data_IF_790131405937
#
_entry.id   IF_790131405937
#
_cell.length_a   1.000
_cell.length_b   1.000
_cell.length_c   1.000
_cell.angle_alpha   90.00
_cell.angle_beta   90.00
_cell.angle_gamma   90.00
#
_symmetry.space_group_name_H-M   'P 1'
#
loop_
_entity.id
_entity.type
_entity.pdbx_description
1 polymer ?
#
# COMPACT_ATOMS: atom_id res chain seq x y z
N UNK A 1 6.97 60.18 -6.19
CA UNK A 1 5.80 59.40 -6.25
C UNK A 1 6.54 57.48 -6.99
N UNK A 2 6.75 56.85 -6.18
CA UNK A 2 7.43 55.37 -6.48
C UNK A 2 6.18 54.51 -5.79
N UNK A 3 5.69 53.97 -7.24
CA UNK A 3 5.02 52.61 -6.95
C UNK A 3 5.67 51.53 -7.15
N UNK A 4 6.06 50.61 -5.97
CA UNK A 4 6.61 49.62 -5.76
C UNK A 4 5.74 48.38 -6.32
N UNK A 5 6.04 47.56 -7.08
CA UNK A 5 5.93 46.32 -7.33
C UNK A 5 5.73 45.26 -6.59
N UNK A 6 4.69 44.86 -6.26
CA UNK A 6 4.29 44.08 -5.44
C UNK A 6 4.63 42.55 -5.88
N UNK A 7 5.80 41.71 -6.08
CA UNK A 7 5.98 40.47 -6.43
C UNK A 7 4.98 39.45 -5.96
N UNK A 8 4.67 38.89 -7.23
CA UNK A 8 3.36 37.86 -7.12
C UNK A 8 4.09 36.24 -6.63
N UNK A 9 4.02 36.51 -5.24
CA UNK A 9 4.36 35.24 -4.65
C UNK A 9 2.89 34.10 -4.77
N UNK A 10 3.39 33.46 -5.80
CA UNK A 10 2.31 32.19 -5.81
C UNK A 10 2.27 31.36 -4.44
N UNK A 11 1.50 30.42 -4.07
CA UNK A 11 1.23 30.02 -2.76
C UNK A 11 1.60 28.68 -3.09
N UNK A 12 2.86 28.17 -2.58
CA UNK A 12 3.28 26.84 -1.92
C UNK A 12 2.36 26.19 -1.48
N UNK A 13 1.65 24.87 -1.99
CA UNK A 13 0.84 24.08 -1.80
C UNK A 13 1.88 23.10 -0.45
N UNK A 14 1.08 23.29 0.50
CA UNK A 14 0.98 22.15 1.64
C UNK A 14 1.57 21.06 1.38
N UNK A 15 3.20 20.73 1.08
CA UNK A 15 3.00 18.84 1.83
C UNK A 15 3.17 18.56 2.45
N UNK A 16 3.25 16.80 2.84
CA UNK A 16 3.26 16.11 4.10
C UNK A 16 3.04 16.27 5.18
N UNK A 17 1.71 14.94 5.54
CA UNK A 17 0.97 14.29 6.47
C UNK A 17 1.95 13.67 6.67
N UNK A 18 2.74 13.97 7.68
CA UNK A 18 2.71 12.49 9.42
C UNK A 18 1.86 12.23 9.42
N UNK A 19 1.46 10.96 8.99
CA UNK A 19 0.46 9.98 10.01
C UNK A 19 1.17 8.90 10.42
N UNK A 20 1.68 9.12 11.05
CA UNK A 20 1.96 8.28 12.89
C UNK A 20 1.00 8.88 13.64
N UNK A 21 -0.66 8.61 13.47
CA UNK A 21 -1.34 8.52 14.31
C UNK A 21 -1.36 7.47 15.29
N UNK A 22 -0.90 7.23 16.35
CA UNK A 22 -1.47 6.64 17.79
C UNK A 22 -3.11 7.93 17.86
N UNK A 23 -3.86 6.92 17.00
CA UNK A 23 -5.16 7.04 17.43
C UNK A 23 -5.84 6.62 18.83
N UNK A 24 -6.24 7.34 19.61
CA UNK A 24 -6.33 6.88 20.86
C UNK A 24 -8.30 6.36 20.69
N UNK A 25 -8.42 5.57 20.60
CA UNK A 25 -10.14 4.95 20.13
C UNK A 25 -10.80 5.28 21.17
N UNK A 26 -11.29 6.62 21.63
CA UNK A 26 -12.23 7.03 22.53
C UNK A 26 -11.89 6.90 23.82
N UNK A 27 -12.81 7.30 24.73
CA UNK A 27 -12.58 7.35 26.40
C UNK A 27 -13.57 6.41 26.93
N UNK A 28 -12.52 5.34 27.56
CA UNK A 28 -13.47 4.39 28.67
C UNK A 28 -12.91 3.52 28.13
N UNK A 29 -12.51 2.54 28.05
CA UNK A 29 -12.03 1.09 28.35
C UNK A 29 -10.74 0.91 28.30
N UNK A 30 -10.43 0.44 29.40
CA UNK A 30 -9.19 -0.47 29.85
C UNK A 30 -8.90 -1.67 29.07
N UNK A 31 -7.70 -1.63 28.32
CA UNK A 31 -7.22 -2.97 27.49
C UNK A 31 -7.35 -4.60 28.21
N UNK A 32 -8.19 -5.19 28.81
CA UNK A 32 -8.07 -6.53 29.23
C UNK A 32 -7.45 -7.62 28.06
N UNK A 33 -6.35 -7.87 27.99
CA UNK A 33 -5.81 -8.83 27.50
C UNK A 33 -6.17 -10.36 28.85
N UNK A 34 -7.04 -11.00 28.29
CA UNK A 34 -7.34 -12.36 29.00
C UNK A 34 -8.04 -12.95 28.49
N UNK A 35 -8.28 -13.77 27.19
CA UNK A 35 -9.43 -14.70 27.24
C UNK A 35 -8.27 -16.47 27.31
N UNK A 36 -8.00 -17.18 27.99
CA UNK A 36 -7.37 -18.41 28.28
C UNK A 36 -6.93 -19.02 26.83
N UNK A 37 -6.26 -19.28 26.43
CA UNK A 37 -5.54 -20.09 25.49
C UNK A 37 -4.14 -21.05 26.26
N UNK A 38 -4.24 -22.24 26.44
CA UNK A 38 -3.00 -23.25 27.12
C UNK A 38 -2.43 -23.05 25.65
N UNK A 39 -0.82 -22.74 26.31
CA UNK A 39 0.47 -22.75 25.65
C UNK A 39 0.76 -23.73 24.64
N UNK A 40 1.27 -23.62 23.21
CA UNK A 40 1.96 -23.86 22.45
C UNK A 40 3.53 -23.41 22.54
N UNK A 41 4.69 -24.27 22.63
CA UNK A 41 5.98 -23.22 22.53
C UNK A 41 6.40 -21.98 21.92
N UNK A 42 6.85 -21.28 22.73
CA UNK A 42 7.01 -19.71 22.72
C UNK A 42 8.33 -20.23 21.78
N UNK A 43 7.98 -19.98 20.22
CA UNK A 43 9.12 -19.24 18.96
C UNK A 43 9.28 -18.18 19.04
N UNK A 44 10.47 -17.83 19.45
CA UNK A 44 10.78 -16.12 20.00
C UNK A 44 10.66 -15.03 18.05
N UNK A 45 9.83 -14.12 18.88
CA UNK A 45 9.65 -12.90 17.85
C UNK A 45 10.79 -12.46 17.58
N UNK A 46 10.84 -12.40 16.34
CA UNK A 46 12.30 -11.55 16.40
C UNK A 46 12.01 -10.15 15.35
N UNK A 47 11.02 -9.28 15.99
CA UNK A 47 10.70 -8.11 15.79
C UNK A 47 11.58 -7.08 16.66
N UNK A 48 12.52 -6.38 15.14
CA UNK A 48 12.73 -5.35 15.94
C UNK A 48 14.39 -5.69 16.39
N UNK A 49 15.20 -6.14 15.71
CA UNK A 49 16.74 -6.18 15.93
C UNK A 49 17.41 -5.62 14.47
N UNK A 50 18.31 -4.76 14.93
CA UNK A 50 19.12 -4.36 13.30
C UNK A 50 19.70 -5.71 12.63
N UNK A 51 19.16 -5.44 11.52
CA UNK A 51 19.88 -6.27 10.28
C UNK A 51 21.24 -6.48 10.26
N UNK A 52 21.62 -7.53 10.17
CA UNK A 52 23.23 -7.96 9.92
C UNK A 52 23.25 -6.86 8.43
N UNK A 53 24.76 -6.64 8.53
CA UNK A 53 25.13 -4.99 7.37
C UNK A 53 24.57 -6.09 5.99
N UNK A 54 25.31 -6.91 6.27
CA UNK A 54 25.16 -8.24 5.00
C UNK A 54 23.59 -8.70 4.71
N UNK A 55 22.85 -8.70 5.59
CA UNK A 55 21.41 -8.68 5.66
C UNK A 55 20.76 -7.38 5.09
N UNK A 56 21.20 -6.56 5.10
CA UNK A 56 20.37 -5.70 4.72
C UNK A 56 20.47 -4.95 3.56
N UNK A 57 21.73 -5.22 3.00
CA UNK A 57 22.92 -4.87 1.76
C UNK A 57 22.25 -5.73 0.80
N UNK A 58 21.57 -7.35 1.04
CA UNK A 58 20.96 -8.31 0.12
C UNK A 58 19.48 -7.88 0.31
N UNK A 59 18.45 -7.48 1.32
CA UNK A 59 17.57 -6.62 1.08
C UNK A 59 17.17 -5.41 -0.21
N UNK A 60 18.82 -4.55 0.37
CA UNK A 60 18.40 -3.62 -1.19
C UNK A 60 18.78 -4.00 -2.04
N UNK A 61 19.68 -4.87 -2.75
CA UNK A 61 19.82 -5.43 -3.55
C UNK A 61 18.74 -6.14 -4.48
N UNK A 62 18.36 -6.95 -3.78
CA UNK A 62 17.01 -7.88 -3.72
C UNK A 62 15.56 -6.86 -4.08
N UNK A 63 15.46 -6.26 -3.28
CA UNK A 63 14.39 -5.16 -4.07
C UNK A 63 15.04 -4.10 -5.12
N UNK A 64 15.97 -3.80 -5.76
CA UNK A 64 16.57 -3.32 -6.52
C UNK A 64 16.65 -3.86 -7.99
N UNK A 65 16.95 -5.54 -7.84
CA UNK A 65 16.06 -6.41 -9.42
C UNK A 65 14.64 -6.05 -9.17
N UNK A 66 13.86 -6.24 -8.20
CA UNK A 66 12.42 -6.05 -8.60
C UNK A 66 11.95 -4.48 -9.49
N UNK A 67 12.39 -3.53 -8.75
CA UNK A 67 12.12 -2.02 -9.18
C UNK A 67 12.36 -2.08 -10.76
N UNK A 68 14.27 -2.36 -10.87
CA UNK A 68 14.58 -2.27 -12.14
C UNK A 68 13.63 -3.10 -13.42
N UNK A 69 13.11 -4.19 -13.08
CA UNK A 69 12.72 -5.11 -13.89
C UNK A 69 10.77 -4.31 -13.92
N UNK A 70 10.16 -3.97 -12.97
CA UNK A 70 9.04 -2.95 -12.99
C UNK A 70 9.57 -1.28 -14.21
N UNK A 71 10.33 -1.10 -13.62
CA UNK A 71 10.34 0.41 -14.73
C UNK A 71 10.61 -0.22 -16.09
N UNK A 72 11.74 -1.42 -16.37
CA UNK A 72 11.88 -1.71 -18.04
C UNK A 72 10.06 -2.53 -18.71
N UNK A 73 9.21 -2.59 -17.52
CA UNK A 73 8.29 -3.08 -18.28
C UNK A 73 6.96 -2.01 -18.82
N UNK A 74 7.64 -1.20 -17.52
CA UNK A 74 6.69 0.29 -17.72
C UNK A 74 7.16 0.89 -19.05
N UNK A 75 8.30 1.10 -19.31
CA UNK A 75 9.20 1.67 -20.68
C UNK A 75 9.27 0.32 -21.64
N UNK A 76 8.71 -0.36 -21.88
CA UNK A 76 7.85 -1.17 -23.17
C UNK A 76 6.96 -1.06 -23.40
N UNK A 77 5.78 -1.24 -21.93
CA UNK A 77 4.63 -0.58 -22.19
C UNK A 77 4.03 1.10 -22.91
N UNK A 78 4.98 1.78 -23.02
CA UNK A 78 5.34 3.08 -23.12
C UNK A 78 5.27 3.47 -24.34
N UNK A 79 6.02 2.32 -25.30
CA UNK A 79 6.13 2.14 -26.70
C UNK A 79 5.07 1.72 -27.44
N UNK A 80 4.05 1.12 -26.98
CA UNK A 80 2.87 0.36 -27.47
C UNK A 80 1.75 1.36 -27.43
N UNK A 81 0.80 1.42 -28.40
CA UNK A 81 -0.23 2.38 -28.15
C UNK A 81 -1.90 2.24 -27.70
N UNK A 82 -1.59 3.41 -26.56
CA UNK A 82 -2.54 3.49 -25.58
C UNK A 82 -4.23 3.15 -26.12
N UNK A 83 -4.53 2.19 -24.99
CA UNK A 83 -6.20 1.80 -25.10
C UNK A 83 -6.54 2.00 -24.06
N UNK A 84 -8.38 2.32 -23.80
CA UNK A 84 -9.03 1.97 -22.50
C UNK A 84 -8.74 1.04 -22.03
N UNK A 85 -8.44 1.74 -21.00
CA UNK A 85 -8.33 0.36 -19.62
C UNK A 85 -6.43 0.10 -19.60
N UNK A 86 -5.61 0.73 -20.65
CA UNK A 86 -4.32 0.37 -20.48
C UNK A 86 -3.57 0.51 -18.78
N UNK A 87 -4.34 1.38 -17.96
CA UNK A 87 -3.37 1.48 -16.85
C UNK A 87 -3.58 -0.05 -15.91
N UNK A 88 -4.41 -0.25 -15.99
CA UNK A 88 -4.72 -1.59 -15.12
C UNK A 88 -3.88 -2.71 -16.29
N UNK A 89 -3.46 -2.71 -17.32
CA UNK A 89 -2.64 -3.49 -17.73
C UNK A 89 -1.14 -3.69 -18.19
N UNK A 90 -0.94 -2.01 -17.95
CA UNK A 90 0.02 -1.75 -17.32
C UNK A 90 0.48 -1.85 -16.11
N UNK A 91 -0.87 -1.92 -14.92
CA UNK A 91 0.09 -2.35 -13.60
C UNK A 91 0.08 -3.81 -13.27
N UNK A 92 -1.11 -4.89 -14.65
CA UNK A 92 -0.66 -6.12 -14.71
C UNK A 92 1.26 -6.50 -14.98
N UNK A 93 1.17 -5.98 -16.37
CA UNK A 93 2.64 -5.92 -16.58
C UNK A 93 4.18 -6.15 -15.96
N UNK A 94 4.06 -4.71 -15.15
CA UNK A 94 4.75 -4.38 -13.92
C UNK A 94 4.59 -5.04 -12.58
N UNK A 95 3.20 -6.18 -12.50
CA UNK A 95 3.72 -7.33 -11.06
C UNK A 95 4.04 -8.38 -11.82
N UNK A 96 3.64 -8.76 -13.00
CA UNK A 96 4.19 -9.99 -13.83
C UNK A 96 5.88 -9.58 -13.83
N UNK A 97 6.23 -8.75 -14.51
CA UNK A 97 7.24 -8.58 -14.44
C UNK A 97 8.55 -8.62 -12.88
N UNK A 98 7.67 -8.21 -12.10
CA UNK A 98 8.22 -7.71 -10.85
C UNK A 98 8.06 -9.10 -10.00
N UNK A 99 7.31 -10.42 -9.68
CA UNK A 99 7.08 -11.91 -10.18
C UNK A 99 8.26 -12.46 -10.71
N UNK A 100 8.67 -12.26 -11.63
CA UNK A 100 9.66 -13.04 -12.56
C UNK A 100 10.97 -12.78 -12.46
N UNK A 101 11.50 -11.68 -11.76
CA UNK A 101 12.29 -11.13 -11.36
C UNK A 101 12.93 -11.55 -9.67
N UNK A 102 11.63 -11.67 -8.99
CA UNK A 102 11.71 -12.33 -7.42
C UNK A 102 11.72 -13.58 -7.89
N UNK A 103 11.64 -14.51 -8.37
CA UNK A 103 11.30 -15.64 -8.45
C UNK A 103 12.97 -16.30 -8.74
N UNK A 104 14.41 -15.52 -8.58
CA UNK A 104 15.48 -15.93 -8.54
C UNK A 104 15.94 -15.62 -6.91
N UNK A 105 15.33 -15.19 -6.44
CA UNK A 105 15.39 -15.05 -5.12
C UNK A 105 15.51 -16.40 -4.14
N UNK A 106 15.61 -16.51 -3.04
CA UNK A 106 15.20 -17.09 -2.03
C UNK A 106 13.88 -17.24 -1.55
N UNK A 107 13.23 -18.21 -1.19
CA UNK A 107 12.26 -18.04 -0.23
C UNK A 107 11.88 -16.73 0.26
N UNK A 108 12.45 -17.29 1.34
CA UNK A 108 12.61 -16.21 2.63
C UNK A 108 12.85 -14.27 2.61
N UNK A 109 13.11 -14.17 1.43
CA UNK A 109 13.41 -13.00 1.08
C UNK A 109 12.88 -12.37 0.00
N UNK A 110 12.16 -13.64 -0.80
CA UNK A 110 11.31 -13.80 -2.22
C UNK A 110 10.33 -12.32 -1.76
N UNK A 111 9.33 -12.76 -0.97
CA UNK A 111 8.23 -11.76 -0.48
C UNK A 111 8.56 -10.24 -0.09
N UNK A 112 9.37 -10.56 0.97
CA UNK A 112 10.18 -8.61 1.24
C UNK A 112 10.66 -8.29 -0.27
N UNK A 113 11.32 -8.91 -1.33
CA UNK A 113 11.70 -8.39 -2.77
C UNK A 113 10.69 -7.57 -3.35
N UNK A 114 9.80 -8.67 -3.69
CA UNK A 114 8.35 -8.27 -4.13
C UNK A 114 7.42 -7.43 -3.73
N UNK A 115 7.51 -7.24 -2.66
CA UNK A 115 6.43 -6.16 -2.20
C UNK A 115 7.25 -4.68 -2.06
N UNK A 116 8.45 -4.89 -1.27
CA UNK A 116 9.47 -3.54 -1.57
C UNK A 116 9.79 -3.34 -2.88
N UNK A 117 9.98 -3.64 -3.95
CA UNK A 117 10.49 -3.27 -4.92
C UNK A 117 8.95 -2.96 -5.86
N UNK A 118 7.82 -3.40 -5.79
CA UNK A 118 6.39 -2.92 -6.01
C UNK A 118 6.04 -1.57 -5.50
N UNK A 119 6.71 -1.39 -3.98
CA UNK A 119 5.94 0.00 -3.36
C UNK A 119 6.92 0.96 -4.03
N UNK A 120 8.06 0.87 -3.90
CA UNK A 120 9.16 2.19 -4.86
C UNK A 120 8.76 2.22 -6.24
N UNK A 121 8.43 1.09 -7.12
CA UNK A 121 8.23 1.59 -8.46
C UNK A 121 7.26 2.23 -8.24
N UNK A 122 6.12 2.00 -7.66
CA UNK A 122 4.65 2.50 -7.97
C UNK A 122 5.12 3.76 -7.11
N UNK A 123 5.20 4.11 -6.18
CA UNK A 123 5.91 5.41 -5.67
C UNK A 123 6.13 6.74 -6.58
N UNK A 124 4.92 7.15 -7.35
CA UNK A 124 5.22 8.10 -7.96
C UNK A 124 4.58 9.70 -7.54
N UNK A 125 4.47 9.38 -6.25
CA UNK A 125 4.02 10.98 -5.48
C UNK A 125 5.36 11.43 -4.08
N UNK A 126 6.35 10.56 -4.08
CA UNK A 126 7.21 10.34 -3.32
C UNK A 126 6.86 10.53 -1.87
N UNK A 127 5.90 9.61 -1.49
CA UNK A 127 5.14 9.60 -0.17
C UNK A 127 6.30 8.52 0.64
N UNK A 128 7.00 7.52 0.31
CA UNK A 128 7.60 6.50 0.52
C UNK A 128 8.71 7.26 0.91
N UNK A 129 9.28 7.94 -0.12
CA UNK A 129 10.66 8.31 -0.13
C UNK A 129 11.14 9.43 0.86
N UNK A 130 9.63 10.46 1.18
CA UNK A 130 9.89 11.47 2.11
C UNK A 130 9.72 11.16 3.65
N UNK A 131 9.18 9.71 3.59
CA UNK A 131 8.75 9.11 4.82
C UNK A 131 10.15 9.36 5.23
N UNK A 132 10.13 9.33 6.79
CA UNK A 132 11.29 9.57 7.67
C UNK A 132 11.93 8.11 8.47
N UNK A 133 10.66 7.15 8.00
CA UNK A 133 10.89 5.52 8.59
C UNK A 133 11.90 4.80 7.49
N UNK A 134 11.40 5.05 6.01
CA UNK A 134 11.31 4.35 5.07
C UNK A 134 12.18 4.95 4.15
N UNK A 135 11.93 6.15 4.14
CA UNK A 135 12.93 6.83 2.87
C UNK A 135 14.37 7.24 2.56
N UNK A 136 14.66 6.57 3.78
CA UNK A 136 16.59 5.92 3.53
C UNK A 136 17.04 5.01 2.62
N UNK A 137 15.52 4.03 3.37
CA UNK A 137 15.49 2.39 2.20
C UNK A 137 15.70 2.81 0.40
N UNK A 138 14.37 3.51 0.42
CA UNK A 138 13.82 3.78 -0.42
C UNK A 138 14.91 4.22 -1.48
N UNK A 139 15.85 5.40 -1.18
CA UNK A 139 16.62 6.28 -1.32
C UNK A 139 17.59 5.46 -1.98
N UNK A 140 18.38 4.27 -1.07
CA UNK A 140 19.32 3.79 -1.14
C UNK A 140 19.10 2.07 -2.34
N UNK A 141 17.66 1.82 -2.44
CA UNK A 141 17.10 1.15 -3.63
C UNK A 141 17.66 1.61 -4.99
N UNK A 142 16.56 2.83 -4.82
CA UNK A 142 16.75 3.79 -6.04
C UNK A 142 17.72 3.66 -6.68
N UNK A 143 19.33 4.33 -5.57
CA UNK A 143 20.24 4.40 -5.78
C UNK A 143 20.76 3.42 -6.64
N UNK A 144 20.55 1.92 -6.42
CA UNK A 144 21.22 1.22 -6.94
C UNK A 144 20.98 0.49 -8.48
N UNK A 145 19.27 1.00 -8.49
CA UNK A 145 18.65 0.70 -9.39
C UNK A 145 19.25 1.58 -10.92
N UNK A 146 19.09 3.26 -10.37
CA UNK A 146 19.32 4.09 -11.44
C UNK A 146 20.04 5.18 -10.63
N UNK A 147 21.24 5.82 -10.41
CA UNK A 147 21.74 6.90 -9.43
C UNK A 147 21.50 8.02 -10.26
N UNK A 148 20.62 8.32 -11.18
CA UNK A 148 20.35 9.49 -12.04
C UNK A 148 18.72 8.82 -12.48
N UNK A 149 17.97 8.57 -12.31
CA UNK A 149 16.59 8.51 -12.52
C UNK A 149 15.97 9.47 -11.39
N UNK A 150 14.92 10.44 -12.18
CA UNK A 150 14.07 10.67 -11.66
C UNK A 150 13.14 9.61 -10.99
N UNK A 151 12.21 9.73 -10.16
CA UNK A 151 11.30 9.28 -9.61
C UNK A 151 9.97 9.15 -10.43
N UNK A 152 9.22 8.25 -10.18
CA UNK A 152 8.00 8.25 -10.93
C UNK A 152 7.90 7.84 -12.53
N UNK A 153 8.76 7.45 -12.94
CA UNK A 153 8.29 6.45 -14.97
C UNK A 153 7.49 5.78 -14.75
N UNK A 154 6.64 5.39 -13.86
CA UNK A 154 5.41 3.79 -14.92
C UNK A 154 4.18 4.63 -15.57
N UNK A 155 4.31 6.29 -15.39
CA UNK A 155 3.21 7.18 -16.12
C UNK A 155 1.90 6.76 -16.62
N UNK A 156 1.13 6.30 -15.71
CA UNK A 156 -0.18 5.62 -15.37
C UNK A 156 -0.71 4.58 -14.95
N UNK A 157 -0.27 3.61 -14.17
CA UNK A 157 -0.75 2.77 -14.00
C UNK A 157 -1.82 2.78 -12.97
N UNK A 158 -2.93 1.84 -13.26
CA UNK A 158 -4.30 1.81 -12.22
C UNK A 158 -4.48 0.47 -11.60
N UNK A 159 -5.41 1.11 -10.76
CA UNK A 159 -6.06 -0.26 -10.33
C UNK A 159 -7.28 0.08 -10.26
N UNK A 160 -8.47 -0.72 -10.81
CA UNK A 160 -10.09 -0.69 -11.39
C UNK A 160 -10.11 0.88 -12.26
N UNK A 161 -8.98 0.91 -13.05
CA UNK A 161 -9.30 2.09 -13.54
C UNK A 161 -8.55 3.67 -12.93
N UNK A 162 -8.33 3.78 -11.78
CA UNK A 162 -7.62 4.61 -10.93
C UNK A 162 -6.38 4.66 -10.64
N UNK A 163 -5.21 5.50 -10.59
CA UNK A 163 -4.30 5.47 -10.46
C UNK A 163 -3.91 5.91 -8.98
N UNK A 164 -4.45 6.96 -8.27
CA UNK A 164 -5.02 6.72 -6.93
C UNK A 164 -5.05 5.35 -6.16
N UNK A 165 -5.68 4.51 -6.28
CA UNK A 165 -5.84 3.64 -6.09
C UNK A 165 -4.99 2.51 -6.13
N UNK A 166 -4.01 2.40 -7.24
CA UNK A 166 -2.79 1.98 -7.15
C UNK A 166 -1.50 2.29 -6.49
N UNK A 167 -1.58 3.47 -6.03
CA UNK A 167 -0.49 4.07 -5.19
C UNK A 167 -0.68 3.67 -3.88
N UNK A 168 -2.14 3.57 -3.44
CA UNK A 168 -2.84 3.11 -1.96
C UNK A 168 -2.43 1.70 -2.01
N UNK A 169 -2.90 0.86 -2.99
CA UNK A 169 -2.31 -0.67 -2.74
C UNK A 169 -1.09 -0.45 -2.70
N UNK A 170 -0.09 -0.51 -3.41
CA UNK A 170 1.16 -0.78 -3.11
C UNK A 170 1.91 0.00 -1.93
N UNK A 171 1.81 0.97 -1.63
CA UNK A 171 2.04 1.63 -1.03
C UNK A 171 1.71 0.89 0.60
N UNK A 172 0.90 0.61 0.47
CA UNK A 172 0.04 -0.62 1.63
C UNK A 172 0.57 -1.96 2.19
N UNK A 173 1.01 -2.32 0.83
CA UNK A 173 1.66 -3.52 0.62
C UNK A 173 2.59 -3.52 1.10
N UNK A 174 4.28 -2.40 0.43
CA UNK A 174 5.02 -1.68 1.00
C UNK A 174 5.21 -1.54 2.54
N UNK A 175 4.44 -1.02 3.03
CA UNK A 175 4.38 -0.79 4.71
C UNK A 175 4.04 -1.81 5.16
N UNK A 176 3.34 -2.77 5.29
CA UNK A 176 3.05 -4.02 5.26
C UNK A 176 4.30 -5.35 5.23
N UNK A 177 5.03 -5.08 4.48
CA UNK A 177 6.22 -5.61 4.63
C UNK A 177 7.51 -4.99 5.15
N UNK A 178 7.70 -4.07 5.24
CA UNK A 178 8.29 -3.26 5.61
C UNK A 178 8.74 -3.08 7.81
N UNK A 179 7.25 -2.60 8.14
CA UNK A 179 6.45 -2.61 9.09
C UNK A 179 5.82 -4.02 9.54
N UNK A 180 5.10 -4.14 10.45
CA UNK A 180 4.16 -4.54 10.84
C UNK A 180 2.60 -4.47 10.38
N UNK A 181 2.10 -5.39 10.15
CA UNK A 181 0.59 -5.38 9.04
C UNK A 181 -0.52 -4.08 10.42
N UNK A 182 -0.40 -4.36 11.48
CA UNK A 182 -1.00 -3.19 12.45
C UNK A 182 -0.63 -2.10 12.20
N UNK A 183 0.59 -1.56 11.95
CA UNK A 183 1.18 -0.06 11.35
C UNK A 183 0.75 0.51 10.26
N UNK A 184 0.81 -0.73 9.41
CA UNK A 184 0.54 -0.06 7.67
C UNK A 184 -0.91 0.17 7.74
N UNK A 185 -2.23 -0.50 8.38
CA UNK A 185 -3.90 -0.36 8.74
C UNK A 185 -3.71 1.07 8.99
N UNK A 186 -2.82 1.13 10.59
CA UNK A 186 -3.32 2.26 11.21
C UNK A 186 -2.36 3.41 10.47
N UNK A 187 -1.60 3.58 9.52
CA UNK A 187 -1.09 4.48 8.90
C UNK A 187 -2.02 4.92 7.67
N UNK A 188 -2.90 3.41 7.15
CA UNK A 188 -3.74 4.24 5.67
C UNK A 188 -4.89 4.38 5.95
N UNK A 189 -6.00 3.79 7.04
CA UNK A 189 -7.02 4.15 8.35
C UNK A 189 -6.29 6.22 8.84
N UNK A 190 -5.62 6.45 9.22
CA UNK A 190 -4.78 7.72 9.42
C UNK A 190 -4.95 8.73 8.48
N UNK A 191 -4.78 8.11 7.44
CA UNK A 191 -4.55 9.32 6.24
C UNK A 191 -5.81 9.91 5.82
N UNK A 192 -6.84 8.67 5.58
CA UNK A 192 -8.30 8.77 5.22
C UNK A 192 -8.67 9.83 6.29
N UNK A 193 -8.76 9.86 7.45
CA UNK A 193 -9.34 11.07 8.98
C UNK A 193 -8.66 11.87 8.66
N UNK A 194 -7.29 11.97 8.53
CA UNK A 194 -6.58 13.46 7.72
C UNK A 194 -7.03 14.00 6.38
N UNK A 195 -7.47 13.37 5.84
CA UNK A 195 -7.97 13.85 3.98
C UNK A 195 -9.68 14.34 4.14
N UNK A 196 -10.65 13.89 5.60
CA UNK A 196 -11.66 13.97 5.91
C UNK A 196 -11.51 15.75 6.90
N UNK A 197 -10.34 15.76 7.33
CA UNK A 197 -10.22 16.99 8.13
C UNK A 197 -9.75 18.25 7.17
N UNK A 198 -9.68 18.12 6.22
CA UNK A 198 -8.86 19.48 5.02
C UNK A 198 -8.62 19.00 4.04
N UNK A 199 -8.36 17.87 3.38
CA UNK A 199 -7.94 17.56 2.28
C UNK A 199 -8.99 16.69 1.40
N UNK A 200 -9.13 16.33 0.70
CA UNK A 200 -10.19 15.29 -0.73
C UNK A 200 -11.41 14.71 0.82
N UNK A 201 -11.85 14.74 1.42
CA UNK A 201 -12.42 13.78 1.86
C UNK A 201 -12.05 12.50 2.38
N UNK A 202 -13.03 11.73 3.43
CA UNK A 202 -12.44 10.02 3.84
C UNK A 202 -12.73 9.42 1.94
N UNK A 203 -12.35 8.50 1.87
CA UNK A 203 -12.44 7.42 0.47
C UNK A 203 -12.73 6.05 0.99
N UNK A 204 -13.64 4.84 0.96
CA UNK A 204 -14.24 3.73 1.02
C UNK A 204 -13.23 3.12 -0.19
N UNK A 205 -13.14 4.06 -1.11
CA UNK A 205 -12.83 3.24 -2.28
C UNK A 205 -10.71 2.67 -1.94
N UNK A 206 -10.15 4.31 -1.22
CA UNK A 206 -8.97 4.27 -0.99
C UNK A 206 -8.54 3.23 0.55
N UNK A 207 -9.86 3.08 1.15
CA UNK A 207 -9.42 1.83 2.46
C UNK A 207 -9.69 0.80 1.56
N UNK A 208 -10.19 0.25 0.85
CA UNK A 208 -10.43 -0.72 0.05
C UNK A 208 -9.15 -1.35 -0.62
N UNK A 209 -8.84 -0.22 -1.89
CA UNK A 209 -6.83 -0.43 -1.59
C UNK A 209 -6.25 -0.76 -0.91
N UNK A 210 -5.99 0.35 0.24
CA UNK A 210 -5.28 0.42 1.42
C UNK A 210 -5.28 -1.56 2.25
N UNK A 211 -6.73 -1.78 2.01
CA UNK A 211 -6.83 -3.19 2.92
C UNK A 211 -6.53 -4.63 1.34
N UNK A 212 -6.82 -4.19 0.23
CA UNK A 212 -6.08 -5.02 -0.67
C UNK A 212 -4.52 -5.45 -0.44
N UNK A 213 -4.35 -4.31 -0.64
CA UNK A 213 -2.73 -4.05 -0.45
C UNK A 213 -1.72 -5.08 0.81
N UNK A 214 -2.44 -4.33 1.83
CA UNK A 214 -2.25 -5.48 3.43
C UNK A 214 -2.18 -6.55 3.13
N UNK A 215 -3.52 -7.09 1.99
CA UNK A 215 -3.59 -8.46 2.21
C UNK A 215 -2.62 -9.15 0.96
N UNK A 216 -2.59 -8.50 0.63
CA UNK A 216 -1.55 -9.25 -0.75
C UNK A 216 0.03 -9.10 -0.65
N UNK A 217 0.22 -8.39 0.89
CA UNK A 217 1.48 -8.79 1.53
C UNK A 217 1.77 -9.93 2.94
N UNK A 218 0.12 -9.70 3.04
CA UNK A 218 -0.18 -10.86 4.16
C UNK A 218 0.55 -12.46 3.36
N UNK A 219 -0.30 -12.45 2.44
CA UNK A 219 -0.85 -13.36 1.44
C UNK A 219 0.87 -13.90 1.08
N UNK A 220 1.78 -12.53 0.36
CA UNK A 220 3.14 -13.02 -0.03
C UNK A 220 4.02 -13.67 0.88
N UNK A 221 3.91 -12.91 2.27
CA UNK A 221 4.54 -13.61 3.41
C UNK A 221 4.21 -15.17 3.45
N UNK A 222 3.05 -15.48 3.55
CA UNK A 222 2.79 -17.16 4.21
C UNK A 222 2.63 -17.57 2.95
N UNK A 223 3.17 -17.39 1.72
CA UNK A 223 3.06 -18.32 0.79
C UNK A 223 4.08 -17.32 -0.43
N UNK A 224 5.87 -17.28 0.15
CA UNK A 224 6.41 -16.69 -0.97
C UNK A 224 6.72 -17.72 -2.79
N UNK A 225 6.31 -18.70 -2.53
CA UNK A 225 6.28 -19.95 -3.74
C UNK A 225 5.20 -19.62 -4.71
N UNK A 226 4.15 -18.96 -4.42
CA UNK A 226 3.05 -18.12 -4.60
C UNK A 226 3.77 -17.00 -5.47
N UNK A 227 4.35 -16.53 -5.46
CA UNK A 227 4.79 -15.59 -6.16
C UNK A 227 5.29 -15.44 -7.48
N UNK A 228 6.15 -16.73 -7.49
CA UNK A 228 6.39 -17.08 -9.26
C UNK A 228 5.54 -17.14 -10.10
N UNK A 229 4.57 -17.80 -10.04
CA UNK A 229 3.46 -18.42 -10.58
C UNK A 229 2.26 -17.07 -11.27
N UNK A 230 2.80 -15.97 -10.28
CA UNK A 230 1.95 -14.51 -10.93
C UNK A 230 2.81 -13.97 -12.08
N UNK A 231 3.58 -14.02 -12.23
CA UNK A 231 4.41 -13.97 -13.81
C UNK A 231 3.81 -13.82 -15.21
N UNK A 232 3.13 -14.97 -14.73
CA UNK A 232 2.18 -15.49 -15.90
C UNK A 232 0.57 -15.30 -16.13
N UNK A 233 -0.22 -15.13 -14.94
CA UNK A 233 -1.44 -14.88 -14.46
C UNK A 233 -2.01 -13.72 -13.68
N UNK A 234 -0.83 -12.70 -12.93
CA UNK A 234 -1.32 -11.86 -11.83
C UNK A 234 -2.65 -10.84 -13.02
N UNK A 235 -3.64 -11.06 -12.48
CA UNK A 235 -4.98 -9.58 -13.06
C UNK A 235 -5.06 -8.79 -11.63
N UNK A 236 -5.49 -7.54 -12.27
CA UNK A 236 -5.96 -6.34 -11.09
C UNK A 236 -6.95 -7.15 -10.36
N UNK A 237 -7.61 -7.80 -11.17
CA UNK A 237 -9.05 -7.81 -10.87
C UNK A 237 -8.94 -8.98 -9.52
N UNK A 238 -8.56 -9.66 -9.68
CA UNK A 238 -8.05 -11.08 -9.01
C UNK A 238 -7.43 -10.52 -7.82
N UNK A 239 -6.70 -9.39 -7.55
CA UNK A 239 -5.99 -8.70 -5.94
C UNK A 239 -6.56 -7.45 -5.57
N UNK A 240 -7.16 -6.94 -6.36
CA UNK A 240 -7.81 -5.89 -5.80
C UNK A 240 -9.72 -5.71 -6.03
N UNK A 241 -10.32 -5.49 -4.57
CA UNK A 241 -11.75 -5.54 -4.92
C UNK A 241 -12.60 -4.91 -5.72
N UNK A 242 -13.23 -4.81 -6.28
CA UNK A 242 -14.49 -4.19 -6.99
C UNK A 242 -14.86 -2.29 -5.85
N UNK A 243 -14.95 -1.32 -6.53
CA UNK A 243 -15.03 -0.34 -5.92
C UNK A 243 -16.50 0.36 -5.90
N UNK A 244 -17.36 -0.51 -6.43
CA UNK A 244 -18.52 -0.03 -7.02
C UNK A 244 -19.12 0.62 -5.62
N UNK A 245 -19.96 1.51 -5.48
CA UNK A 245 -20.96 1.55 -4.19
C UNK A 245 -19.85 2.14 -3.14
N UNK A 246 -18.97 2.64 -3.11
CA UNK A 246 -18.16 2.72 -2.16
C UNK A 246 -18.34 4.29 -1.87
N UNK A 247 -18.51 4.93 -0.51
CA UNK A 247 -18.73 6.36 -0.43
C UNK A 247 -16.96 6.69 -0.86
N UNK A 248 -17.29 7.62 -1.27
CA UNK A 248 -16.28 8.68 -1.18
C UNK A 248 -16.54 10.35 -0.90
N UNK A 249 -15.23 11.11 -0.57
CA UNK A 249 -15.20 12.40 -0.45
C UNK A 249 -16.26 13.07 0.55
N UNK A 250 -16.07 12.15 2.14
CA UNK A 250 -16.82 12.15 3.14
C UNK A 250 -15.94 13.33 4.58
N UNK A 251 -17.02 14.66 4.16
CA UNK A 251 -16.25 15.35 5.57
C UNK A 251 -16.53 14.52 6.51
N UNK A 252 -15.75 15.07 7.77
CA UNK A 252 -16.12 14.39 9.37
C UNK A 252 -17.39 14.15 9.77
N UNK A 253 -18.48 15.41 9.58
CA UNK A 253 -19.63 15.04 9.65
C UNK A 253 -20.51 14.17 9.00
N UNK A 254 -19.98 13.56 7.75
CA UNK A 254 -20.63 12.80 7.01
C UNK A 254 -19.92 11.14 7.36
N UNK A 255 -18.78 11.13 8.07
CA UNK A 255 -18.13 9.73 8.23
C UNK A 255 -19.24 9.86 9.49
N UNK A 256 -18.86 11.10 10.52
CA UNK A 256 -19.66 10.75 12.24
C UNK A 256 -21.07 10.27 11.61
N UNK A 257 -21.82 10.72 11.08
CA UNK A 257 -23.38 10.37 10.58
C UNK A 257 -23.48 8.49 10.30
N UNK A 258 -22.06 8.21 9.42
CA UNK A 258 -22.38 7.09 9.09
C UNK A 258 -21.66 6.21 10.54
N UNK A 259 -21.31 6.76 11.53
CA UNK A 259 -20.79 6.07 13.03
C UNK A 259 -22.11 6.03 13.79
N UNK A 260 -22.90 6.68 13.40
CA UNK A 260 -24.63 6.30 14.44
C UNK A 260 -25.29 5.56 14.59
N UNK A 261 -25.54 4.45 15.55
CA UNK A 261 -26.15 3.72 14.81
C UNK A 261 -27.32 3.82 14.98
N UNK A 262 -28.51 3.01 13.81
CA UNK A 262 -29.04 3.34 13.26
C UNK A 262 -30.46 2.20 13.22
N UNK A 263 -30.17 2.11 14.25
CA UNK A 263 -31.56 0.49 15.39
C UNK A 263 -31.01 -1.10 14.47
N UNK A 264 -29.55 -1.06 13.88
CA UNK A 264 -29.15 -2.61 13.33
C UNK A 264 -28.06 -2.35 14.23
N UNK A 265 -27.75 -4.03 14.53
CA UNK A 265 -26.47 -4.23 15.29
C UNK A 265 -25.03 -3.92 14.86
N UNK A 266 -25.12 -2.95 13.77
CA UNK A 266 -24.09 -2.85 13.22
C UNK A 266 -24.03 -1.48 12.59
N UNK A 267 -23.63 0.01 12.71
CA UNK A 267 -23.40 1.07 11.97
C UNK A 267 -23.56 0.98 10.49
N UNK A 268 -23.87 1.88 9.82
CA UNK A 268 -23.43 1.83 8.29
C UNK A 268 -22.35 1.89 8.16
N UNK A 269 -20.86 2.50 9.41
CA UNK A 269 -19.80 2.77 8.32
C UNK A 269 -19.15 0.94 8.96
N UNK A 270 -19.49 0.47 9.64
CA UNK A 270 -19.27 -1.14 9.94
C UNK A 270 -19.68 -2.06 9.07
N UNK A 271 -20.76 -1.73 8.68
CA UNK A 271 -21.04 -2.56 7.31
C UNK A 271 -20.39 -2.09 5.95
N UNK A 272 -19.90 -0.90 6.37
CA UNK A 272 -19.20 -0.64 4.70
C UNK A 272 -17.77 -1.51 4.81
N UNK A 273 -17.12 -1.36 6.09
CA UNK A 273 -15.99 -2.25 6.73
C UNK A 273 -15.98 -3.74 6.39
N UNK A 274 -17.24 -4.16 6.89
CA UNK A 274 -17.14 -5.27 6.69
C UNK A 274 -17.55 -5.70 5.10
N UNK A 275 -18.43 -5.22 4.57
CA UNK A 275 -18.41 -5.05 2.89
C UNK A 275 -17.19 -5.18 1.99
N UNK A 276 -16.10 -3.96 2.54
CA UNK A 276 -14.86 -3.96 2.16
C UNK A 276 -14.17 -5.67 2.00
N UNK A 277 -14.15 -6.19 3.33
CA UNK A 277 -13.30 -7.38 4.13
C UNK A 277 -14.05 -8.22 3.26
N UNK A 278 -15.30 -8.68 3.15
CA UNK A 278 -15.95 -9.68 2.19
C UNK A 278 -15.64 -9.60 0.82
N UNK A 279 -15.77 -8.45 0.43
CA UNK A 279 -14.88 -8.55 -0.87
C UNK A 279 -13.42 -9.03 -1.34
N UNK A 280 -12.47 -8.39 -0.46
CA UNK A 280 -11.30 -8.98 -0.38
C UNK A 280 -11.52 -9.98 -0.25
N UNK A 281 -11.70 -10.94 0.86
CA UNK A 281 -12.34 -12.67 0.99
C UNK A 281 -12.30 -13.24 -0.02
N UNK A 282 -13.58 -12.61 -0.58
CA UNK A 282 -14.28 -13.87 -1.98
C UNK A 282 -12.85 -13.46 -3.10
N UNK A 283 -11.76 -12.87 -3.54
CA UNK A 283 -10.87 -12.81 -4.18
C UNK A 283 -9.57 -14.16 -4.08
N UNK A 284 -9.64 -14.35 -5.72
CA UNK A 284 -8.85 -15.72 -5.53
C UNK A 284 -7.86 -16.35 -5.14
N UNK A 285 -7.22 -15.33 -4.64
CA UNK A 285 -5.51 -15.66 -3.93
C UNK A 285 -6.30 -16.07 -2.16
N UNK A 286 -7.14 -14.80 -1.72
CA UNK A 286 -7.69 -15.13 -0.68
C UNK A 286 -8.53 -16.12 -0.09
N UNK A 287 -9.45 -16.62 -0.65
CA UNK A 287 -10.70 -17.52 -0.42
C UNK A 287 -10.45 -18.78 -0.13
N UNK A 288 -8.74 -19.10 -0.20
CA UNK A 288 -8.63 -20.45 0.42
C UNK A 288 -7.56 -20.52 1.56
N UNK A 289 -7.37 -19.19 2.25
CA UNK A 289 -6.33 -19.33 3.34
C UNK A 289 -6.97 -18.64 4.57
N UNK A 290 -7.19 -19.61 5.40
CA UNK A 290 -7.75 -19.01 6.62
C UNK A 290 -7.03 -17.79 6.89
N UNK A 291 -8.15 -16.38 7.42
CA UNK A 291 -7.71 -15.60 8.01
C UNK A 291 -7.18 -16.05 9.72
N UNK A 292 -6.36 -15.79 10.40
CA UNK A 292 -6.28 -16.15 12.00
C UNK A 292 -7.26 -14.95 12.72
#
# INVERSE_FOLDING_TARGET
MAKSKQGDLRPLRPFVVIVLILVPLGPGEPFIAAGRSTDPPRTRSHAGQPLSRSRRDNDIRDAAIVVAAVRRAARRHATSRREPGDGDRLTEECVRAAAEASGAIEAPRRAAAFLTGLGIAFDDSGVLRSNLFVGPYCREVESVVDPHATHGDLNGPTIRGRGDLARHFFTCAFLTSRLNAAAAEAAGVGKEWFDARGGSGFSFADLAADRAGIALARWAHANPDGIPPLADRFRVVDFAPAIDGLPEGLDPGALERLAIPDGSNATAQERLFRAIDDRIRSLPPYARVPVP
#
